data_IF_055186276984
#
_entry.id   IF_055186276984
#
_cell.length_a   1.000
_cell.length_b   1.000
_cell.length_c   1.000
_cell.angle_alpha   90.00
_cell.angle_beta   90.00
_cell.angle_gamma   90.00
#
_symmetry.space_group_name_H-M   'P 1'
#
loop_
_entity.id
_entity.type
_entity.pdbx_description
1 polymer ?
#
# COMPACT_ATOMS: atom_id res chain seq x y z
N UNK A 1 -3.00 20.05 -24.70
CA UNK A 1 -2.85 19.26 -23.40
C UNK A 1 -4.53 19.29 -22.88
N UNK A 2 -5.64 18.63 -23.09
CA UNK A 2 -6.79 18.98 -21.99
C UNK A 2 -6.13 18.51 -20.72
N UNK A 3 -6.87 19.60 -19.71
CA UNK A 3 -6.73 19.78 -18.32
C UNK A 3 -7.99 18.49 -17.54
N UNK A 4 -7.06 17.19 -17.52
CA UNK A 4 -7.27 16.30 -16.88
C UNK A 4 -7.95 16.74 -15.42
N UNK A 5 -9.24 16.22 -14.90
CA UNK A 5 -9.47 17.06 -14.22
C UNK A 5 -8.96 16.15 -12.53
N UNK A 6 -8.55 16.58 -11.58
CA UNK A 6 -8.38 15.99 -9.90
C UNK A 6 -9.30 15.61 -8.87
N UNK A 7 -8.78 15.28 -8.21
CA UNK A 7 -10.13 14.51 -7.08
C UNK A 7 -10.48 13.70 -7.35
N UNK A 8 -9.81 12.33 -8.07
CA UNK A 8 -10.40 10.62 -7.73
C UNK A 8 -11.00 10.53 -6.51
N UNK A 9 -9.60 10.99 -5.43
CA UNK A 9 -9.66 10.51 -4.44
C UNK A 9 -10.99 11.04 -3.55
N UNK A 10 -11.29 11.84 -3.72
CA UNK A 10 -13.04 12.25 -2.91
C UNK A 10 -13.69 11.10 -3.24
N UNK A 11 -14.01 10.79 -4.55
CA UNK A 11 -14.84 9.72 -4.97
C UNK A 11 -14.75 8.51 -4.44
N UNK A 12 -12.89 8.07 -4.22
CA UNK A 12 -12.62 6.54 -3.68
C UNK A 12 -13.25 6.67 -2.10
N UNK A 13 -13.15 8.15 -1.29
CA UNK A 13 -13.62 8.16 -0.12
C UNK A 13 -14.70 7.90 0.05
N UNK A 14 -15.64 8.50 -0.62
CA UNK A 14 -17.39 9.01 -0.49
C UNK A 14 -17.67 7.20 -0.87
N UNK A 15 -17.20 6.48 -1.76
CA UNK A 15 -17.21 5.30 -2.21
C UNK A 15 -16.94 3.98 -0.84
N UNK A 16 -16.52 4.48 -0.38
CA UNK A 16 -15.89 3.67 1.32
C UNK A 16 -16.59 4.09 2.18
N UNK A 17 -16.76 5.46 2.04
CA UNK A 17 -17.66 5.40 3.45
C UNK A 17 -19.12 5.06 3.47
N UNK A 18 -20.10 5.62 2.32
CA UNK A 18 -20.88 4.73 1.87
C UNK A 18 -20.96 3.18 1.93
N UNK A 19 -20.06 2.67 1.58
CA UNK A 19 -19.77 1.16 1.52
C UNK A 19 -20.19 0.77 3.47
N UNK A 20 -19.28 1.33 4.15
CA UNK A 20 -19.19 1.60 5.56
C UNK A 20 -20.33 1.51 6.00
N UNK A 21 -21.29 2.59 5.67
CA UNK A 21 -22.81 2.72 6.14
C UNK A 21 -23.62 1.83 5.46
N UNK A 22 -23.73 1.10 4.60
CA UNK A 22 -24.28 -0.05 3.95
C UNK A 22 -24.59 -1.71 4.38
N UNK A 23 -22.97 -1.78 4.45
CA UNK A 23 -22.89 -2.92 5.45
C UNK A 23 -22.82 -3.06 6.74
N UNK A 24 -22.75 -2.42 7.39
CA UNK A 24 -22.66 -2.26 9.26
C UNK A 24 -23.51 -3.03 9.96
N UNK A 25 -25.21 -3.36 9.27
CA UNK A 25 -26.09 -4.47 9.67
C UNK A 25 -25.96 -5.65 9.05
N UNK A 26 -24.95 -6.00 8.29
CA UNK A 26 -24.29 -7.31 7.74
C UNK A 26 -23.84 -8.40 8.84
N UNK A 27 -24.71 -8.76 9.22
CA UNK A 27 -24.13 -10.21 10.30
C UNK A 27 -22.82 -10.50 10.59
N UNK A 28 -22.19 -10.91 9.53
CA UNK A 28 -20.58 -10.91 9.05
C UNK A 28 -19.78 -9.86 9.35
N UNK A 29 -20.24 -8.72 9.16
CA UNK A 29 -19.30 -7.48 8.98
C UNK A 29 -19.57 -6.46 9.99
N UNK A 30 -20.65 -6.65 10.53
CA UNK A 30 -21.00 -5.64 11.86
C UNK A 30 -20.10 -6.12 13.09
N UNK A 31 -19.05 -6.76 12.84
CA UNK A 31 -18.01 -7.54 13.91
C UNK A 31 -17.01 -6.81 13.47
N UNK A 32 -16.60 -6.08 12.59
CA UNK A 32 -15.72 -5.37 11.93
C UNK A 32 -16.13 -4.10 12.34
N UNK A 33 -16.64 -3.80 13.18
CA UNK A 33 -17.15 -2.43 13.79
C UNK A 33 -16.10 -2.30 14.96
N UNK A 34 -15.40 -2.29 15.21
CA UNK A 34 -14.43 -1.92 16.25
C UNK A 34 -13.77 -0.36 16.08
N UNK A 35 -12.91 -0.50 17.54
CA UNK A 35 -12.78 1.02 17.76
C UNK A 35 -11.42 1.32 16.48
N UNK A 36 -10.82 0.69 16.41
CA UNK A 36 -9.45 0.73 14.80
C UNK A 36 -9.83 0.74 14.01
N UNK A 37 -11.53 0.33 13.39
CA UNK A 37 -12.42 0.77 12.43
C UNK A 37 -12.49 2.39 12.54
N UNK A 38 -13.09 2.46 13.31
CA UNK A 38 -13.35 4.31 13.64
C UNK A 38 -12.33 4.84 13.45
N UNK A 39 -10.88 4.59 14.26
CA UNK A 39 -9.62 5.37 14.10
C UNK A 39 -8.84 5.37 12.36
N UNK A 40 -9.04 4.11 12.17
CA UNK A 40 -8.90 4.20 10.21
C UNK A 40 -9.50 4.85 9.63
N UNK A 41 -11.17 5.32 9.68
CA UNK A 41 -11.91 5.81 8.76
C UNK A 41 -11.55 7.28 9.09
N UNK A 42 -10.89 7.50 10.53
CA UNK A 42 -11.18 9.23 10.89
C UNK A 42 -9.48 9.57 10.29
N UNK A 43 -8.45 8.39 10.63
CA UNK A 43 -7.16 8.88 9.62
C UNK A 43 -7.29 9.18 8.31
N UNK A 44 -7.84 8.46 7.96
CA UNK A 44 -8.27 8.45 6.54
C UNK A 44 -8.74 9.76 5.65
N UNK A 45 -9.96 10.06 6.60
CA UNK A 45 -10.48 10.88 6.32
C UNK A 45 -9.93 12.38 6.93
N UNK A 46 -9.06 12.81 7.55
CA UNK A 46 -7.97 13.70 7.81
C UNK A 46 -6.96 13.75 6.51
N UNK A 47 -6.20 12.66 6.50
CA UNK A 47 -4.90 12.77 5.13
C UNK A 47 -5.85 13.02 3.85
N UNK A 48 -6.92 12.26 3.47
CA UNK A 48 -7.54 12.86 2.05
C UNK A 48 -7.90 14.48 2.61
N UNK A 49 -8.66 15.25 3.49
CA UNK A 49 -8.26 16.40 3.15
C UNK A 49 -7.40 17.11 3.62
N UNK A 50 -6.24 16.69 4.11
CA UNK A 50 -4.94 17.15 3.70
C UNK A 50 -4.38 17.26 2.03
N UNK A 51 -4.64 15.87 1.37
CA UNK A 51 -4.42 15.83 0.34
C UNK A 51 -5.30 16.85 -1.14
N UNK A 52 -6.33 16.97 -0.19
CA UNK A 52 -7.59 17.87 -1.10
C UNK A 52 -6.74 19.63 -0.73
N UNK A 53 -6.84 19.75 0.42
CA UNK A 53 -5.61 21.07 0.53
C UNK A 53 -4.63 20.59 0.01
N UNK A 54 -3.72 20.06 -0.53
CA UNK A 54 -2.74 19.52 -0.93
C UNK A 54 -2.53 19.98 -2.74
N UNK A 55 -3.58 19.24 -3.44
CA UNK A 55 -4.23 19.23 -4.82
C UNK A 55 -4.55 20.52 -4.95
N UNK A 56 -5.30 21.45 -3.98
CA UNK A 56 -5.64 23.21 -4.49
C UNK A 56 -4.39 23.80 -4.23
N UNK A 57 -3.71 23.64 -2.98
CA UNK A 57 -2.94 25.19 -2.56
C UNK A 57 -1.54 24.75 -2.90
N UNK A 58 -0.87 23.23 -3.15
CA UNK A 58 0.08 22.74 -3.55
C UNK A 58 0.94 23.02 -2.12
N UNK A 59 0.78 22.35 -1.16
CA UNK A 59 1.13 22.78 0.11
C UNK A 59 3.01 22.35 0.02
N UNK A 60 3.50 22.68 0.52
CA UNK A 60 5.26 22.84 1.31
C UNK A 60 5.30 21.50 1.66
N UNK A 61 6.45 20.90 2.19
CA UNK A 61 6.85 19.41 1.95
C UNK A 61 6.74 19.34 3.39
N UNK A 62 6.92 20.48 4.42
CA UNK A 62 7.43 20.08 6.08
C UNK A 62 5.46 19.88 6.19
N UNK A 63 4.72 20.95 5.88
CA UNK A 63 3.32 20.92 6.47
C UNK A 63 2.57 19.71 6.03
N UNK A 64 2.68 19.29 4.58
CA UNK A 64 2.28 17.83 4.17
C UNK A 64 2.75 16.69 5.34
N UNK A 65 4.35 16.54 5.42
CA UNK A 65 4.79 15.52 6.62
C UNK A 65 3.71 15.83 7.81
N UNK A 66 3.85 17.03 8.49
CA UNK A 66 3.33 17.17 9.54
C UNK A 66 1.78 16.69 9.75
N UNK A 67 1.20 16.70 8.67
CA UNK A 67 -0.41 16.60 8.66
C UNK A 67 -0.32 14.75 8.29
N UNK A 68 0.51 14.29 7.31
CA UNK A 68 0.61 13.00 7.62
C UNK A 68 1.06 12.10 9.40
N UNK A 69 2.13 12.91 9.41
CA UNK A 69 2.27 12.57 11.17
C UNK A 69 1.06 12.65 12.02
N UNK A 70 0.44 13.64 11.87
CA UNK A 70 -1.13 14.07 12.92
C UNK A 70 -1.91 12.68 12.21
N UNK A 71 -1.86 12.56 11.37
CA UNK A 71 -3.00 11.37 10.53
C UNK A 71 -2.18 9.90 11.34
N UNK A 72 -1.02 9.79 11.80
CA UNK A 72 -0.14 8.90 12.43
C UNK A 72 -0.69 8.55 13.73
N UNK A 73 -0.79 9.99 14.76
CA UNK A 73 -1.12 10.37 15.93
C UNK A 73 -2.55 9.80 15.98
N UNK A 74 -3.36 9.69 15.17
CA UNK A 74 -4.96 9.24 15.41
C UNK A 74 -4.95 7.46 14.88
N UNK A 75 -4.25 7.44 14.28
CA UNK A 75 -4.22 5.92 14.42
C UNK A 75 -3.47 5.53 15.71
N UNK A 76 -2.55 6.02 16.58
CA UNK A 76 -2.13 5.64 17.66
C UNK A 76 -3.00 5.89 18.99
N UNK A 77 -4.09 6.84 19.03
CA UNK A 77 -5.16 6.96 19.91
C UNK A 77 -6.02 6.03 19.76
N UNK A 78 -6.65 5.53 18.81
CA UNK A 78 -7.18 4.17 18.55
C UNK A 78 -6.45 3.16 18.82
N UNK A 79 -5.48 3.28 19.23
CA UNK A 79 -4.52 1.92 19.50
C UNK A 79 -3.76 1.54 18.67
N UNK A 80 -3.80 1.85 17.58
CA UNK A 80 -2.99 1.14 16.04
C UNK A 80 -2.04 1.17 16.43
N UNK A 81 -0.82 0.45 16.82
CA UNK A 81 0.40 0.30 16.78
C UNK A 81 1.33 -1.12 16.09
N UNK A 82 2.57 -0.43 15.52
CA UNK A 82 3.36 -1.46 16.16
C UNK A 82 3.82 -2.40 17.27
N UNK A 83 3.60 -3.62 17.58
CA UNK A 83 3.72 -3.66 18.86
C UNK A 83 4.91 -4.54 18.65
N UNK A 84 5.11 -5.37 17.99
CA UNK A 84 6.63 -5.94 17.40
C UNK A 84 7.00 -6.20 16.21
N UNK A 85 8.72 -6.96 15.88
CA UNK A 85 8.66 -7.11 14.33
C UNK A 85 9.27 -8.99 14.82
N UNK A 86 9.09 -9.16 13.15
CA UNK A 86 9.79 -10.19 12.98
C UNK A 86 11.39 -10.69 12.55
N UNK A 87 11.86 -9.74 13.41
CA UNK A 87 13.45 -9.59 12.96
C UNK A 87 13.87 -10.64 13.95
N UNK A 88 14.83 -11.64 13.49
CA UNK A 88 15.52 -12.22 14.21
C UNK A 88 14.90 -13.45 15.14
N UNK A 89 13.20 -13.73 14.86
CA UNK A 89 12.27 -14.06 15.48
C UNK A 89 11.80 -12.95 16.04
N UNK A 90 11.25 -12.91 17.36
CA UNK A 90 10.04 -11.65 17.43
C UNK A 90 10.68 -10.87 18.43
N UNK A 91 11.01 -9.24 18.26
CA UNK A 91 11.26 -8.05 18.99
C UNK A 91 9.74 -7.43 19.49
N UNK A 92 10.04 -7.39 20.38
CA UNK A 92 8.53 -6.72 21.30
C UNK A 92 9.46 -5.87 21.43
N UNK A 93 7.96 -4.75 21.51
CA UNK A 93 8.79 -3.03 21.21
C UNK A 93 8.64 -2.56 22.40
N UNK A 94 9.18 -1.84 22.94
CA UNK A 94 8.88 -0.82 23.81
C UNK A 94 7.72 0.41 23.65
N UNK A 95 7.15 0.67 23.98
CA UNK A 95 5.67 1.36 23.69
C UNK A 95 5.72 2.67 23.14
N UNK A 96 6.71 3.47 23.81
CA UNK A 96 7.92 4.47 23.17
C UNK A 96 8.12 4.63 21.20
N UNK A 97 8.78 3.13 21.23
CA UNK A 97 9.41 3.01 19.98
C UNK A 97 8.34 2.68 19.00
N UNK A 98 7.06 1.39 19.51
CA UNK A 98 5.95 1.26 18.58
C UNK A 98 5.71 2.51 17.96
N UNK A 99 4.91 3.05 19.00
CA UNK A 99 4.71 4.48 18.53
C UNK A 99 5.23 5.26 17.57
N UNK A 100 6.19 5.74 17.81
CA UNK A 100 7.15 6.29 17.18
C UNK A 100 7.50 5.89 15.57
N UNK A 101 7.28 3.97 15.61
CA UNK A 101 8.10 3.54 14.57
C UNK A 101 6.30 2.85 13.73
N UNK A 102 5.24 3.57 14.00
CA UNK A 102 3.79 3.47 13.42
C UNK A 102 3.79 4.98 12.74
N UNK A 103 4.05 6.02 13.29
CA UNK A 103 4.07 7.26 12.78
C UNK A 103 4.87 7.23 11.07
N UNK A 104 6.17 6.74 11.91
CA UNK A 104 7.23 7.11 10.92
C UNK A 104 6.40 5.85 9.43
N UNK A 105 5.77 4.61 9.57
CA UNK A 105 5.91 3.98 8.57
C UNK A 105 4.39 4.62 8.19
N UNK A 106 3.24 4.56 8.54
CA UNK A 106 2.22 5.76 8.32
C UNK A 106 2.85 6.53 6.95
N UNK A 107 3.69 7.80 7.39
CA UNK A 107 4.26 8.68 6.67
C UNK A 107 4.94 8.21 5.25
N UNK A 108 6.13 7.04 6.16
CA UNK A 108 6.63 6.45 4.62
C UNK A 108 5.43 5.66 3.35
N UNK A 109 5.01 4.88 3.93
CA UNK A 109 3.90 4.29 3.63
C UNK A 109 2.89 5.37 2.04
N UNK A 110 2.54 6.56 3.10
CA UNK A 110 1.56 7.49 2.37
C UNK A 110 2.72 8.19 1.61
N UNK A 111 3.46 8.80 1.49
CA UNK A 111 4.98 9.16 0.49
C UNK A 111 4.60 8.47 -0.42
N UNK A 112 5.27 6.79 0.14
CA UNK A 112 5.42 5.98 -1.12
C UNK A 112 4.99 5.83 -2.50
N UNK A 113 3.54 5.46 -1.96
CA UNK A 113 2.22 5.58 -2.79
C UNK A 113 2.05 6.71 -3.56
N UNK A 114 1.74 8.18 -2.97
CA UNK A 114 2.14 8.89 -3.95
C UNK A 114 3.40 9.37 -4.74
N UNK A 115 4.34 9.19 -4.44
CA UNK A 115 5.39 8.27 -5.48
C UNK A 115 5.33 8.22 -6.50
N UNK A 116 4.35 6.85 -6.46
CA UNK A 116 4.45 5.95 -7.51
C UNK A 116 3.40 6.17 -8.43
N UNK A 117 2.19 7.24 -7.80
CA UNK A 117 1.29 7.91 -9.04
C UNK A 117 1.54 9.14 -9.99
N UNK A 118 2.49 8.56 -10.08
CA UNK A 118 3.21 9.01 -11.55
C UNK A 118 2.75 9.18 -12.70
N UNK A 119 2.21 8.11 -13.16
CA UNK A 119 1.91 7.38 -14.29
C UNK A 119 -0.19 7.16 -14.25
N UNK A 120 -1.02 7.61 -15.20
CA UNK A 120 -2.42 6.65 -15.45
C UNK A 120 -2.53 5.38 -15.21
N UNK A 121 -3.06 4.63 -13.97
CA UNK A 121 -3.79 3.91 -13.26
C UNK A 121 -2.58 3.18 -12.21
N UNK A 122 -1.17 3.56 -12.80
CA UNK A 122 -0.20 2.70 -11.77
C UNK A 122 -0.29 2.72 -10.43
N UNK A 123 -0.74 3.42 -9.59
CA UNK A 123 -1.13 3.68 -8.09
C UNK A 123 -2.55 2.81 -7.56
N UNK A 124 -3.36 3.44 -8.73
CA UNK A 124 -4.66 2.28 -8.02
C UNK A 124 -4.47 1.02 -8.42
N UNK A 125 -3.48 0.69 -9.50
CA UNK A 125 -3.59 -1.04 -9.81
C UNK A 125 -2.62 -1.99 -8.86
N UNK A 126 -1.53 -1.20 -8.27
CA UNK A 126 -0.70 -1.27 -7.56
C UNK A 126 -1.48 -1.61 -6.14
N UNK A 127 -1.66 -0.32 -5.34
CA UNK A 127 -2.64 -0.66 -4.38
C UNK A 127 -3.50 -1.97 -4.52
N UNK A 128 -4.61 -1.82 -5.54
CA UNK A 128 -5.42 -2.98 -5.28
C UNK A 128 -5.16 -3.99 -5.46
N UNK A 129 -3.85 -4.99 -6.52
CA UNK A 129 -2.94 -5.87 -5.76
C UNK A 129 -2.68 -6.02 -4.66
N UNK A 130 -2.09 -4.82 -3.77
CA UNK A 130 -1.80 -5.44 -2.82
C UNK A 130 -2.72 -5.61 -1.72
N UNK A 131 -3.64 -4.42 -2.09
CA UNK A 131 -4.79 -4.60 -0.83
C UNK A 131 -5.33 -6.15 -1.16
N UNK A 132 -5.50 -6.21 -2.36
CA UNK A 132 -6.32 -7.92 -2.80
C UNK A 132 -5.47 -8.71 -1.92
N UNK A 133 -3.91 -9.33 -1.97
CA UNK A 133 -2.91 -9.99 -1.11
C UNK A 133 -3.05 -9.89 0.34
N UNK A 134 -3.36 -8.62 1.16
CA UNK A 134 -3.57 -8.42 1.89
C UNK A 134 -4.87 -8.82 2.67
N UNK A 135 -5.86 -9.00 1.95
CA UNK A 135 -6.99 -9.36 2.38
C UNK A 135 -7.17 -10.85 1.86
N UNK A 136 -6.95 -11.64 1.25
CA UNK A 136 -6.62 -12.95 1.12
C UNK A 136 -6.05 -13.31 2.48
N UNK A 137 -4.66 -12.79 2.92
CA UNK A 137 -3.70 -13.00 4.18
C UNK A 137 -4.79 -13.09 5.13
N UNK A 138 -5.34 -11.69 5.39
CA UNK A 138 -6.16 -11.78 6.61
C UNK A 138 -7.72 -12.33 6.35
N UNK A 139 -7.90 -12.83 5.65
CA UNK A 139 -9.24 -14.13 5.25
C UNK A 139 -8.99 -15.52 5.62
N UNK A 140 -7.38 -15.54 5.37
CA UNK A 140 -7.31 -16.94 6.05
C UNK A 140 -7.14 -16.87 7.06
N UNK A 141 -6.25 -15.95 8.16
CA UNK A 141 -6.56 -15.91 9.66
C UNK A 141 -7.59 -16.19 10.59
N UNK A 142 -8.54 -14.94 9.86
CA UNK A 142 -9.93 -15.17 10.18
C UNK A 142 -11.00 -17.05 10.05
N UNK A 143 -10.02 -17.53 9.21
CA UNK A 143 -10.65 -18.77 8.90
C UNK A 143 -10.26 -19.60 10.01
N UNK A 144 -8.54 -20.00 9.74
CA UNK A 144 -7.95 -20.76 10.43
C UNK A 144 -7.91 -20.76 11.72
N UNK A 145 -7.60 -19.36 12.73
CA UNK A 145 -7.14 -18.66 13.42
C UNK A 145 -8.32 -18.26 14.70
N UNK A 146 -9.76 -18.99 14.01
CA UNK A 146 -10.31 -18.32 14.54
C UNK A 146 -10.91 -16.45 14.92
N UNK A 147 -9.85 -15.94 14.00
CA UNK A 147 -10.41 -14.51 14.18
C UNK A 147 -11.49 -13.72 13.56
N UNK A 148 -12.11 -12.86 14.01
CA UNK A 148 -13.24 -12.43 13.35
C UNK A 148 -13.68 -12.21 11.74
N UNK A 149 -13.78 -13.07 10.24
CA UNK A 149 -13.53 -13.08 9.48
C UNK A 149 -14.14 -11.89 8.52
N UNK A 150 -14.81 -11.10 9.26
CA UNK A 150 -14.64 -9.68 9.26
C UNK A 150 -13.51 -8.60 10.17
N UNK A 151 -12.54 -8.09 10.01
CA UNK A 151 -11.66 -7.69 11.29
C UNK A 151 -11.87 -6.46 10.25
N UNK A 152 -11.34 -5.21 11.09
CA UNK A 152 -11.21 -3.54 10.80
C UNK A 152 -9.90 -4.22 9.23
N UNK A 153 -9.23 -4.60 9.24
CA UNK A 153 -7.95 -5.09 8.28
C UNK A 153 -8.96 -5.61 6.64
N UNK A 154 -9.49 -6.69 7.17
CA UNK A 154 -9.91 -7.04 5.63
C UNK A 154 -11.34 -6.61 5.08
N UNK A 155 -11.74 -5.65 6.17
CA UNK A 155 -13.04 -4.69 5.70
C UNK A 155 -12.29 -3.62 4.77
N UNK A 156 -11.26 -2.64 5.08
CA UNK A 156 -10.63 -1.99 4.98
C UNK A 156 -9.97 -2.19 3.31
N UNK A 157 -9.15 -3.23 3.53
CA UNK A 157 -8.77 -3.78 2.23
C UNK A 157 -9.49 -4.14 1.24
N UNK A 158 -10.62 -5.00 1.45
CA UNK A 158 -12.06 -5.00 0.59
C UNK A 158 -12.79 -3.57 0.09
N UNK A 159 -12.53 -2.97 0.88
CA UNK A 159 -12.92 -1.22 0.11
C UNK A 159 -11.57 -0.31 -0.56
N UNK A 160 -10.69 -0.83 0.19
CA UNK A 160 -9.67 -0.27 -1.12
C UNK A 160 -9.70 -0.97 -2.47
N UNK A 161 -9.82 -2.43 -2.43
CA UNK A 161 -9.81 -3.09 -3.79
C UNK A 161 -11.27 -2.30 -4.53
N UNK A 162 -12.17 -2.29 -3.73
CA UNK A 162 -13.44 -2.07 -4.92
C UNK A 162 -13.01 -0.30 -5.20
N UNK A 163 -12.91 0.39 -4.16
CA UNK A 163 -12.56 2.06 -4.80
C UNK A 163 -11.74 1.73 -5.78
N UNK A 164 -10.51 0.60 -5.73
CA UNK A 164 -9.33 1.16 -6.82
C UNK A 164 -9.80 0.61 -8.04
N UNK A 165 -10.63 -0.54 -8.23
CA UNK A 165 -11.39 -1.15 -9.44
C UNK A 165 -12.38 -0.66 -9.71
N UNK A 166 -13.31 0.48 -8.88
CA UNK A 166 -14.32 1.39 -9.29
C UNK A 166 -13.33 2.80 -9.97
N UNK A 167 -11.99 3.48 -9.95
CA UNK A 167 -11.36 4.22 -10.24
C UNK A 167 -10.63 3.93 -11.73
N UNK A 168 -10.09 2.68 -12.04
CA UNK A 168 -9.19 2.56 -12.78
C UNK A 168 -9.17 2.09 -14.34
N UNK A 169 -11.12 1.80 -14.54
CA UNK A 169 -11.89 2.65 -15.78
C UNK A 169 -11.45 3.72 -15.95
N UNK A 170 -11.44 4.79 -15.25
CA UNK A 170 -11.78 5.99 -15.38
C UNK A 170 -9.51 7.04 -15.25
N UNK A 171 -9.15 6.10 -14.73
CA UNK A 171 -7.64 6.58 -15.02
C UNK A 171 -6.78 5.84 -15.57
N UNK A 172 -7.31 4.63 -16.20
CA UNK A 172 -6.22 3.38 -17.13
C UNK A 172 -5.88 4.99 -18.17
N UNK A 173 -4.59 4.46 -18.68
CA UNK A 173 -4.18 5.68 -19.95
C UNK A 173 -5.08 5.56 -21.24
N UNK A 174 -5.44 6.42 -21.50
CA UNK A 174 -5.37 7.81 -21.87
C UNK A 174 -6.20 8.12 -20.31
N UNK A 175 -6.08 8.62 -19.19
CA UNK A 175 -6.65 9.08 -17.58
C UNK A 175 -7.62 10.25 -18.33
N UNK A 176 -9.06 9.95 -17.71
CA UNK A 176 -10.16 11.10 -17.47
C UNK A 176 -10.02 11.73 -16.15
N UNK A 177 -9.83 11.04 -15.26
CA UNK A 177 -9.83 11.61 -13.76
C UNK A 177 -7.99 11.03 -13.48
N UNK A 178 -7.13 12.08 -12.61
CA UNK A 178 -6.49 11.62 -11.86
C UNK A 178 -6.96 11.40 -10.00
N UNK A 179 -6.56 10.91 -9.37
CA UNK A 179 -6.57 10.71 -7.53
C UNK A 179 -6.38 11.67 -7.37
N UNK A 180 -5.20 12.33 -7.87
CA UNK A 180 -4.61 13.66 -6.84
C UNK A 180 -3.64 13.06 -6.00
N UNK A 181 -3.04 14.38 -4.54
CA UNK A 181 -2.73 13.86 -3.45
C UNK A 181 -3.52 13.52 -2.26
N UNK A 182 -4.97 13.89 -2.72
CA UNK A 182 -6.13 13.58 -1.94
C UNK A 182 -5.95 11.83 -1.73
N UNK A 183 -5.93 11.09 -3.10
CA UNK A 183 -6.74 9.83 -3.57
C UNK A 183 -4.80 9.31 -2.89
N UNK A 184 -4.23 9.37 -3.61
CA UNK A 184 -2.26 8.52 -3.39
C UNK A 184 -2.17 8.18 -1.90
N UNK A 185 -2.58 9.55 -0.94
CA UNK A 185 -2.48 9.63 0.22
C UNK A 185 -3.21 8.91 1.28
N UNK A 186 -4.95 8.86 0.85
CA UNK A 186 -5.53 8.26 1.06
C UNK A 186 -5.74 6.60 1.58
N UNK A 187 -5.09 6.50 -0.33
CA UNK A 187 -4.82 4.82 -0.15
C UNK A 187 -3.16 4.52 0.57
N UNK A 188 -2.43 5.04 0.58
CA UNK A 188 -1.72 5.06 1.44
C UNK A 188 -1.62 4.84 2.80
N UNK A 189 -2.24 5.43 3.41
CA UNK A 189 -3.42 5.46 4.48
C UNK A 189 -3.43 4.55 5.31
N UNK A 190 -4.95 3.78 4.23
CA UNK A 190 -5.90 2.69 4.05
C UNK A 190 -4.66 2.04 4.42
N UNK A 191 -3.64 1.70 3.14
CA UNK A 191 -3.06 0.23 3.64
C UNK A 191 -1.73 0.06 4.32
N UNK A 192 -1.61 1.04 4.81
CA UNK A 192 -0.13 1.36 6.29
C UNK A 192 -0.93 0.68 7.44
N UNK A 193 -2.30 1.65 7.62
CA UNK A 193 -3.15 0.98 8.59
C UNK A 193 -3.76 -0.16 8.98
N UNK A 194 -4.08 -1.07 7.27
CA UNK A 194 -4.42 -2.27 7.45
C UNK A 194 -3.12 -3.17 7.45
N UNK A 195 -2.08 -3.39 7.49
CA UNK A 195 -0.52 -3.68 8.01
C UNK A 195 -0.64 -3.94 8.91
N UNK A 196 -0.76 -2.35 9.88
CA UNK A 196 -0.23 -2.24 11.15
C UNK A 196 -1.31 -2.90 12.42
N UNK A 197 -2.33 -3.49 11.83
CA UNK A 197 -3.39 -3.53 12.55
C UNK A 197 -3.59 -5.10 12.11
N UNK A 198 -3.88 -5.68 11.22
CA UNK A 198 -2.73 -7.04 11.37
C UNK A 198 -1.82 -7.65 12.19
N UNK A 199 -1.02 -6.98 11.99
CA UNK A 199 0.39 -7.49 12.58
C UNK A 199 0.00 -7.23 14.24
N UNK A 200 -0.73 -6.31 14.45
CA UNK A 200 -1.29 -6.25 15.87
C UNK A 200 -2.23 -7.16 16.48
N UNK A 201 -2.83 -7.97 15.55
CA UNK A 201 -4.32 -9.15 16.06
C UNK A 201 -3.29 -10.46 15.74
N UNK A 202 -2.16 -10.71 15.06
CA UNK A 202 -1.48 -12.15 15.21
C UNK A 202 -0.16 -11.74 16.86
N UNK A 203 -0.89 -13.20 17.26
CA UNK A 203 0.05 -13.25 18.53
C UNK A 203 1.18 -14.00 17.75
N UNK A 204 2.22 -13.32 18.30
CA UNK A 204 3.56 -13.33 17.55
C UNK A 204 3.82 -14.34 18.80
N UNK A 205 3.86 -14.81 20.05
CA UNK A 205 4.18 -16.01 20.63
C UNK A 205 4.03 -17.51 20.62
N UNK A 206 2.54 -16.86 19.89
CA UNK A 206 2.34 -18.41 19.09
C UNK A 206 2.41 -18.59 17.81
N UNK A 207 2.85 -18.00 17.09
CA UNK A 207 3.45 -18.07 15.58
C UNK A 207 5.06 -18.45 15.47
N UNK A 208 5.56 -17.76 16.66
CA UNK A 208 7.02 -18.61 16.40
C UNK A 208 7.86 -19.24 17.31
N UNK A 209 7.30 -20.04 18.30
CA UNK A 209 7.13 -20.80 19.21
C UNK A 209 6.70 -22.44 18.48
N UNK A 210 6.09 -22.54 17.56
CA UNK A 210 6.54 -23.93 16.37
C UNK A 210 7.84 -23.01 15.48
N UNK A 211 8.89 -24.13 14.90
CA UNK A 211 9.68 -23.72 14.11
C UNK A 211 9.15 -23.57 12.48
N UNK A 212 8.47 -22.57 12.36
CA UNK A 212 7.62 -21.67 11.58
C UNK A 212 7.69 -21.78 9.67
N UNK A 213 9.36 -21.82 9.69
CA UNK A 213 10.31 -22.03 8.30
C UNK A 213 9.52 -20.97 7.55
N UNK A 214 8.49 -21.73 6.50
CA UNK A 214 8.26 -20.63 5.39
C UNK A 214 6.88 -19.94 5.78
N UNK A 215 6.17 -20.56 6.92
CA UNK A 215 5.06 -20.07 7.08
C UNK A 215 4.76 -18.61 7.76
N UNK A 216 5.84 -18.34 8.31
CA UNK A 216 6.54 -16.96 8.50
C UNK A 216 6.55 -15.69 7.38
N UNK A 217 6.36 -16.12 5.77
CA UNK A 217 6.25 -15.27 5.07
C UNK A 217 5.29 -14.28 4.70
N UNK A 218 4.19 -14.98 5.36
CA UNK A 218 3.23 -13.88 4.92
C UNK A 218 2.90 -12.81 5.99
N UNK A 219 3.76 -13.17 7.21
CA UNK A 219 3.97 -11.90 8.05
C UNK A 219 5.22 -10.60 7.13
N UNK A 220 5.86 -11.53 6.26
CA UNK A 220 6.26 -10.04 5.11
C UNK A 220 5.59 -9.49 4.38
N UNK A 221 4.21 -10.07 4.52
CA UNK A 221 3.19 -9.26 3.36
C UNK A 221 2.94 -7.99 2.99
N UNK A 222 3.17 -7.36 4.50
CA UNK A 222 3.29 -6.11 4.55
C UNK A 222 4.33 -4.87 3.72
N UNK A 223 5.74 -5.98 3.78
CA UNK A 223 6.95 -5.08 3.33
C UNK A 223 6.30 -5.64 1.49
N UNK A 224 6.06 -6.32 1.55
CA UNK A 224 6.62 -7.20 0.10
C UNK A 224 5.74 -6.51 -0.93
N UNK A 225 4.38 -6.00 -0.17
CA UNK A 225 2.99 -5.12 -0.91
C UNK A 225 3.63 -3.93 -1.47
N UNK A 226 4.19 -3.31 -0.10
CA UNK A 226 4.76 -1.72 -0.66
C UNK A 226 6.48 -1.84 -0.99
N UNK A 227 6.93 -2.81 -1.41
CA UNK A 227 8.53 -3.17 -1.90
C UNK A 227 8.33 -2.50 -3.04
N UNK A 228 7.59 -2.06 -4.26
CA UNK A 228 7.78 -1.53 -5.21
C UNK A 228 8.04 -0.08 -5.01
N UNK A 229 6.78 0.82 -4.19
CA UNK A 229 6.62 2.14 -3.94
C UNK A 229 8.08 2.12 -2.72
N UNK A 230 8.37 1.61 -1.99
CA UNK A 230 9.22 2.01 -1.13
C UNK A 230 10.64 1.93 -2.00
N UNK A 231 11.06 0.95 -2.84
CA UNK A 231 12.01 0.98 -3.37
C UNK A 231 12.26 2.03 -4.24
N UNK A 232 11.16 2.58 -5.13
CA UNK A 232 11.05 3.76 -6.11
C UNK A 232 11.47 4.88 -4.95
N UNK A 233 10.68 5.25 -4.08
CA UNK A 233 11.02 6.31 -3.16
C UNK A 233 12.51 6.26 -2.20
N UNK A 234 12.71 4.85 -1.74
CA UNK A 234 14.03 5.14 -1.28
C UNK A 234 15.23 5.01 -2.17
N UNK A 235 15.22 4.72 -3.46
CA UNK A 235 16.27 5.11 -4.38
C UNK A 235 16.82 6.56 -4.96
N UNK A 236 15.24 6.80 -4.95
CA UNK A 236 15.18 8.61 -5.13
C UNK A 236 15.50 8.99 -3.88
N UNK A 237 15.49 8.59 -2.88
CA UNK A 237 16.38 9.59 -1.82
C UNK A 237 17.74 9.22 -1.48
N UNK A 238 18.03 8.36 -1.98
CA UNK A 238 19.78 7.59 -1.89
C UNK A 238 20.13 8.72 -2.99
N UNK A 239 19.64 9.01 -4.21
CA UNK A 239 19.94 9.90 -5.28
C UNK A 239 20.66 11.23 -5.02
N UNK A 240 19.50 11.61 -4.15
CA UNK A 240 19.03 13.24 -3.94
C UNK A 240 20.64 13.43 -3.04
N UNK A 241 20.01 12.72 -2.17
CA UNK A 241 21.30 13.12 -0.65
C UNK A 241 22.72 12.69 -1.67
N UNK A 242 23.03 11.64 -2.38
CA UNK A 242 24.39 11.63 -3.10
C UNK A 242 24.73 12.53 -3.94
N UNK A 243 24.06 13.66 -3.96
CA UNK A 243 23.74 14.47 -5.40
C UNK A 243 23.91 16.01 -4.35
N UNK A 244 24.00 16.12 -2.62
CA UNK A 244 24.10 16.89 -2.13
C UNK A 244 22.75 17.50 -1.89
N UNK A 245 21.84 17.04 -2.54
CA UNK A 245 20.39 17.51 -2.89
C UNK A 245 19.66 17.03 -0.94
N UNK A 246 18.77 17.86 -1.02
CA UNK A 246 17.50 17.54 0.33
C UNK A 246 17.13 16.09 -0.48
N UNK A 247 16.59 15.57 0.25
CA UNK A 247 16.04 14.25 0.25
C UNK A 247 14.43 14.58 -0.08
N UNK A 248 13.92 16.13 -0.13
CA UNK A 248 12.38 16.26 -0.44
C UNK A 248 13.00 16.84 -1.93
N UNK A 249 14.14 17.38 -2.41
CA UNK A 249 14.07 18.07 -3.81
C UNK A 249 13.28 17.09 -4.70
N UNK A 250 12.80 18.13 -5.87
CA UNK A 250 12.43 17.22 -6.70
C UNK A 250 12.97 16.51 -7.82
N UNK A 251 12.37 15.21 -8.45
CA UNK A 251 13.21 14.21 -9.08
C UNK A 251 12.50 13.87 -10.05
N UNK A 252 13.47 13.10 -11.17
CA UNK A 252 12.79 12.88 -12.41
C UNK A 252 13.04 11.71 -13.03
N UNK A 253 13.88 10.39 -11.92
CA UNK A 253 14.71 9.44 -12.40
C UNK A 253 14.22 8.21 -11.59
N UNK A 254 12.28 8.28 -11.19
CA UNK A 254 11.32 6.96 -10.91
C UNK A 254 11.54 5.69 -11.70
N UNK A 255 11.24 4.66 -11.38
CA UNK A 255 11.50 3.50 -11.63
C UNK A 255 10.40 3.55 -13.08
N UNK A 256 9.59 4.32 -12.92
CA UNK A 256 8.93 4.12 -14.31
C UNK A 256 9.11 5.21 -15.48
N UNK A 257 10.05 6.13 -15.16
CA UNK A 257 11.06 6.78 -16.06
C UNK A 257 11.92 5.64 -16.78
N UNK A 258 12.62 5.01 -15.73
CA UNK A 258 13.60 4.55 -16.39
C UNK A 258 13.00 3.13 -17.21
N UNK A 259 12.09 2.39 -16.93
CA UNK A 259 11.41 1.55 -17.59
C UNK A 259 10.79 2.37 -18.89
N UNK A 260 10.48 3.63 -18.89
CA UNK A 260 10.44 3.90 -20.42
C UNK A 260 11.06 4.49 -20.98
N UNK A 261 12.12 4.88 -20.80
CA UNK A 261 13.89 5.37 -21.04
C UNK A 261 14.03 3.78 -22.19
N UNK A 262 13.93 2.96 -21.29
CA UNK A 262 14.30 1.84 -21.97
C UNK A 262 13.41 1.32 -23.38
N UNK A 263 12.39 2.33 -23.51
CA UNK A 263 11.20 1.79 -25.09
C UNK A 263 9.95 1.04 -24.66
N UNK A 264 9.69 1.39 -23.10
CA UNK A 264 8.70 0.95 -22.90
C UNK A 264 7.67 1.85 -22.96
N UNK A 265 6.56 1.54 -23.57
CA UNK A 265 5.23 2.32 -23.36
C UNK A 265 4.54 2.77 -22.37
N UNK A 266 3.86 3.66 -21.73
CA UNK A 266 3.51 4.28 -20.61
C UNK A 266 2.35 2.64 -19.88
N UNK A 267 1.34 2.22 -20.95
CA UNK A 267 0.74 1.38 -20.52
C UNK A 267 1.64 -0.79 -20.17
N UNK A 268 2.79 0.20 -20.87
CA UNK A 268 3.92 -1.56 -20.39
C UNK A 268 4.58 -1.20 -19.47
N UNK A 269 4.94 -0.21 -19.29
CA UNK A 269 5.70 0.11 -17.86
C UNK A 269 4.34 -0.12 -16.64
N UNK A 270 3.44 0.63 -16.55
CA UNK A 270 2.55 0.13 -15.76
C UNK A 270 1.91 -1.83 -15.54
N UNK A 271 2.10 -2.17 -16.74
CA UNK A 271 1.64 -3.58 -16.54
C UNK A 271 2.95 -4.33 -15.97
N UNK A 272 4.26 -3.85 -16.18
CA UNK A 272 5.39 -4.07 -15.31
C UNK A 272 5.95 -4.01 -14.25
N UNK A 273 5.01 -3.18 -13.79
CA UNK A 273 5.02 -2.70 -12.20
C UNK A 273 3.81 -3.52 -11.81
N UNK A 274 2.82 -3.95 -12.15
CA UNK A 274 1.44 -4.20 -11.28
C UNK A 274 2.22 -5.91 -11.18
N UNK A 275 2.81 -6.00 -12.45
CA UNK A 275 3.29 -7.80 -12.56
C UNK A 275 4.62 -7.28 -11.37
N UNK A 276 5.51 -6.85 -11.29
CA UNK A 276 6.59 -6.45 -10.35
C UNK A 276 5.75 -6.75 -8.63
N UNK A 277 4.97 -6.22 -8.31
CA UNK A 277 4.48 -5.84 -7.22
C UNK A 277 3.93 -6.93 -6.87
N UNK A 278 2.62 -7.84 -8.24
CA UNK A 278 2.41 -9.43 -7.71
C UNK A 278 3.24 -10.12 -7.56
N UNK A 279 4.37 -10.16 -7.82
CA UNK A 279 5.14 -11.13 -8.08
C UNK A 279 6.00 -11.10 -6.54
N UNK A 280 5.80 -9.90 -5.64
CA UNK A 280 6.31 -9.69 -4.60
C UNK A 280 4.72 -10.35 -3.75
N UNK A 281 3.96 -9.77 -3.85
CA UNK A 281 2.74 -9.89 -3.22
C UNK A 281 1.56 -10.95 -3.08
N UNK A 282 1.82 -11.74 -4.43
CA UNK A 282 0.81 -13.10 -4.78
C UNK A 282 2.09 -14.21 -3.65
N UNK A 283 3.44 -14.32 -4.01
CA UNK A 283 3.89 -15.49 -3.50
C UNK A 283 3.79 -15.34 -2.04
N UNK A 284 3.84 -14.25 -1.28
CA UNK A 284 3.57 -14.53 0.12
C UNK A 284 2.51 -14.33 0.90
N UNK A 285 1.39 -13.95 -0.11
CA UNK A 285 -0.30 -14.42 0.43
C UNK A 285 -0.20 -15.65 0.13
N UNK A 286 -0.01 -16.71 -1.04
CA UNK A 286 -0.30 -17.96 -1.75
C UNK A 286 0.98 -18.86 -0.44
N UNK A 287 2.20 -18.35 0.11
CA UNK A 287 2.43 -19.47 1.23
C UNK A 287 1.84 -19.39 2.37
N UNK A 288 0.50 -18.98 2.73
CA UNK A 288 0.05 -18.63 3.84
C UNK A 288 -1.07 -20.04 3.31
N UNK A 289 -1.33 -20.39 1.89
CA UNK A 289 -2.49 -21.08 1.90
C UNK A 289 -2.29 -22.89 1.62
N UNK A 290 -0.60 -22.40 0.76
CA UNK A 290 -0.10 -23.63 0.12
C UNK A 290 1.48 -23.42 -0.13
N UNK A 291 1.69 -25.01 -0.16
CA UNK A 291 3.57 -25.35 0.32
C UNK A 291 4.16 -24.16 -0.55
N UNK A 292 5.19 -23.90 0.22
CA UNK A 292 6.14 -22.81 -0.05
C UNK A 292 6.59 -23.11 -2.13
N UNK A 293 6.79 -23.95 -2.50
CA UNK A 293 6.70 -24.68 -4.02
C UNK A 293 5.86 -23.99 -4.62
N UNK A 294 4.60 -23.80 -4.27
CA UNK A 294 3.82 -23.35 -5.19
C UNK A 294 3.35 -21.77 -5.10
N UNK A 295 4.18 -21.23 -3.78
CA UNK A 295 4.48 -19.94 -3.84
C UNK A 295 5.57 -19.53 -4.56
N UNK A 296 6.40 -20.25 -4.46
CA UNK A 296 7.51 -19.93 -5.78
C UNK A 296 7.33 -20.06 -6.97
N UNK A 297 6.36 -20.94 -7.50
CA UNK A 297 6.09 -21.63 -8.86
C UNK A 297 5.07 -20.17 -9.52
N UNK A 298 4.05 -19.55 -8.32
CA UNK A 298 3.21 -18.25 -8.74
C UNK A 298 4.51 -17.72 -8.78
N UNK A 299 5.45 -16.75 -7.88
CA UNK A 299 6.47 -16.15 -8.22
C UNK A 299 7.17 -16.16 -10.16
N UNK A 300 8.07 -17.47 -9.78
CA UNK A 300 8.82 -17.43 -11.24
C UNK A 300 7.87 -17.05 -12.26
N UNK A 301 6.62 -17.51 -12.35
CA UNK A 301 5.45 -17.21 -13.93
C UNK A 301 5.14 -15.77 -13.62
N UNK A 302 5.01 -15.07 -12.77
CA UNK A 302 4.51 -13.57 -12.74
C UNK A 302 6.18 -13.18 -13.44
N UNK A 303 6.91 -13.25 -12.98
CA UNK A 303 8.52 -12.86 -13.07
C UNK A 303 8.85 -12.78 -14.68
N UNK A 304 8.39 -14.43 -15.28
CA UNK A 304 9.07 -14.54 -16.54
C UNK A 304 7.89 -13.90 -17.61
N UNK A 305 6.63 -13.71 -16.72
CA UNK A 305 5.71 -12.79 -18.32
C UNK A 305 6.03 -11.40 -17.91
N UNK A 306 6.57 -10.74 -16.65
CA UNK A 306 7.38 -9.79 -16.39
C UNK A 306 8.61 -9.24 -17.32
N UNK A 307 9.37 -10.17 -17.56
CA UNK A 307 10.44 -10.37 -18.53
C UNK A 307 10.42 -10.22 -19.95
N UNK A 308 9.05 -11.26 -20.09
CA UNK A 308 8.63 -11.32 -21.78
C UNK A 308 7.86 -9.93 -22.20
N UNK A 309 7.03 -9.80 -21.02
CA UNK A 309 7.09 -8.55 -21.83
C UNK A 309 7.64 -6.79 -21.95
N UNK A 310 8.40 -7.23 -21.14
CA UNK A 310 9.71 -6.05 -20.61
C UNK A 310 10.31 -5.84 -22.22
N UNK A 311 10.44 -4.83 -23.07
CA UNK A 311 10.90 -4.54 -24.46
C UNK A 311 12.34 -3.80 -23.94
N UNK A 312 13.24 -4.36 -24.19
CA UNK A 312 14.85 -3.40 -24.50
C UNK A 312 15.33 -3.15 -25.61
N UNK A 313 15.12 -1.68 -25.92
CA UNK A 313 16.06 -1.66 -27.14
C UNK A 313 17.23 -1.61 -26.49
N UNK A 314 17.86 -2.41 -27.61
CA UNK A 314 19.57 -2.58 -27.53
C UNK A 314 19.82 -1.09 -27.71
N UNK A 315 20.52 -0.50 -27.07
CA UNK A 315 20.57 0.86 -27.24
C UNK A 315 22.11 0.34 -28.42
N UNK A 316 22.21 1.25 -29.56
CA UNK A 316 22.80 1.34 -30.83
C UNK A 316 23.67 2.68 -30.01
N UNK A 317 24.79 1.81 -29.48
CA UNK A 317 26.04 3.18 -29.13
C UNK A 317 26.24 3.39 -30.47
N UNK A 318 26.03 4.74 -30.92
CA UNK A 318 26.87 5.63 -31.80
C UNK A 318 27.88 6.52 -30.42
#
# INVERSE_FOLDING_TARGET
>A
TEITPRWGGVAMWLAGGLTLLTVHSLNLVGRAYTRELLGIFLAASFVLFLGVLDDRFELDAITKLAGQGLAGCILLFFGIQILWLPINGIIVLPTNIGQLLTVLVVMVTINAVNFVDGLDGLAAGIVAIAAASFFGFAYLLAVENGFSRAGAPSLFTAIAIGSCLGFLPHNIYPARIFMGDSGSMYLGLVLAASAITLMGQIDANAVFSENIGPAALPLLLPFAVLAVPLLDFATAIIRRVRRGKSPFAPDKEHLHHKLMSWGNSQQRTTVILYLATAMLAIPAMVSAFAPLGIALVAGAILFLIAVVITKREKSSRL
#
